data_IF_325544691850
#
_entry.id   IF_325544691850
#
_cell.length_a   1.000
_cell.length_b   1.000
_cell.length_c   1.000
_cell.angle_alpha   90.00
_cell.angle_beta   90.00
_cell.angle_gamma   90.00
#
_symmetry.space_group_name_H-M   'P 1'
#
loop_
_entity.id
_entity.type
_entity.pdbx_description
1 polymer ?
#
# COMPACT_ATOMS: atom_id res chain seq x y z
N UNK A 1 -14.13 27.36 1.27
CA UNK A 1 -12.62 26.99 1.49
C UNK A 1 -12.83 25.95 2.58
N UNK A 2 -13.43 24.59 2.50
CA UNK A 2 -13.59 23.09 3.15
C UNK A 2 -12.22 23.54 4.12
N UNK A 3 -13.30 23.40 5.26
CA UNK A 3 -12.06 23.12 6.45
C UNK A 3 -12.12 21.74 7.24
N UNK A 4 -11.30 20.65 7.30
CA UNK A 4 -11.33 19.80 8.34
C UNK A 4 -11.09 19.76 9.45
N UNK A 5 -12.29 19.32 10.28
CA UNK A 5 -11.76 19.26 11.71
C UNK A 5 -10.95 18.19 12.28
N UNK A 6 -10.11 18.39 13.04
CA UNK A 6 -8.90 17.48 13.40
C UNK A 6 -9.47 16.26 14.21
N UNK A 7 -8.69 15.35 13.76
CA UNK A 7 -9.01 13.83 14.53
C UNK A 7 -9.76 13.90 15.43
N UNK A 8 -10.32 12.75 16.22
CA UNK A 8 -10.73 12.77 17.50
C UNK A 8 -12.00 13.81 17.78
N UNK A 9 -11.94 15.00 17.31
CA UNK A 9 -12.95 16.09 17.55
C UNK A 9 -14.32 15.27 16.52
N UNK A 10 -15.23 16.61 16.98
CA UNK A 10 -16.42 16.06 16.47
C UNK A 10 -16.64 16.71 15.12
N UNK A 11 -17.28 16.24 14.05
CA UNK A 11 -17.31 16.26 12.55
C UNK A 11 -16.03 15.71 11.68
N UNK A 12 -14.58 15.49 12.52
CA UNK A 12 -13.83 14.81 12.03
C UNK A 12 -14.04 13.62 11.06
N UNK A 13 -13.51 13.32 9.61
CA UNK A 13 -13.97 12.43 8.84
C UNK A 13 -12.83 11.67 9.00
N UNK A 14 -11.53 11.75 9.54
CA UNK A 14 -10.62 10.39 10.22
C UNK A 14 -10.49 11.03 11.89
N UNK A 15 -10.58 9.30 11.78
CA UNK A 15 -9.86 9.46 13.39
C UNK A 15 -9.02 7.90 13.52
N UNK A 16 -8.24 8.34 14.39
CA UNK A 16 -7.03 7.29 14.30
C UNK A 16 -7.29 6.29 15.47
N UNK A 17 -6.64 5.55 15.33
CA UNK A 17 -6.91 4.36 17.22
C UNK A 17 -5.55 4.88 17.96
N UNK A 18 -5.42 4.73 18.86
CA UNK A 18 -4.64 4.79 19.93
C UNK A 18 -3.20 4.11 18.95
N UNK A 19 -2.98 2.30 18.95
CA UNK A 19 -2.33 1.75 17.99
C UNK A 19 -2.83 1.37 17.07
N UNK A 20 -1.06 0.74 16.06
CA UNK A 20 -1.48 0.13 15.06
C UNK A 20 -0.23 -0.76 15.24
N UNK A 21 -1.27 -2.38 14.96
CA UNK A 21 0.04 -3.42 14.92
C UNK A 21 0.57 -3.46 13.07
N UNK A 22 1.42 -4.99 13.57
CA UNK A 22 1.69 -5.19 12.26
C UNK A 22 0.62 -5.71 11.38
N UNK A 23 0.72 -5.95 10.13
CA UNK A 23 -0.58 -6.60 9.67
C UNK A 23 0.36 -7.92 8.76
N UNK A 24 0.23 -9.24 9.39
CA UNK A 24 1.06 -10.29 8.57
C UNK A 24 -0.04 -11.04 8.66
N UNK A 25 0.17 -11.53 7.31
CA UNK A 25 -0.69 -13.11 6.93
C UNK A 25 -2.76 -12.67 6.92
N UNK A 26 -2.73 -11.49 6.81
CA UNK A 26 -4.55 -10.93 6.65
C UNK A 26 -4.77 -11.02 8.04
N UNK A 27 -3.83 -10.41 8.87
CA UNK A 27 -4.19 -10.17 10.71
C UNK A 27 -3.59 -8.93 11.06
N UNK A 28 -3.97 -8.55 12.35
CA UNK A 28 -3.34 -7.40 13.52
C UNK A 28 -2.42 -8.11 14.16
N UNK A 29 -1.19 -8.30 13.95
CA UNK A 29 -0.86 -9.02 15.00
C UNK A 29 0.17 -7.75 16.28
N UNK A 30 0.39 -7.97 17.12
CA UNK A 30 1.24 -7.46 18.00
C UNK A 30 2.98 -7.36 17.74
N UNK A 31 3.74 -6.27 17.83
CA UNK A 31 5.23 -6.60 17.73
C UNK A 31 5.47 -7.59 18.38
N UNK A 32 6.31 -8.80 18.13
CA UNK A 32 7.29 -9.66 19.04
C UNK A 32 7.46 -9.04 20.41
N UNK A 33 8.30 -8.00 20.13
CA UNK A 33 8.69 -7.29 21.66
C UNK A 33 7.75 -6.88 22.25
N UNK A 34 6.49 -6.16 21.75
CA UNK A 34 5.49 -5.65 22.10
C UNK A 34 6.14 -3.97 22.32
N UNK A 35 7.10 -3.80 21.48
CA UNK A 35 7.33 -2.51 21.05
C UNK A 35 7.01 -1.85 20.13
N UNK A 36 6.59 -0.34 20.36
CA UNK A 36 6.02 0.56 19.56
C UNK A 36 6.63 1.89 19.56
N UNK A 37 6.57 2.68 18.62
CA UNK A 37 7.02 4.06 18.09
C UNK A 37 5.95 5.08 17.81
N UNK A 38 5.73 6.49 18.66
CA UNK A 38 4.88 7.26 18.77
C UNK A 38 4.94 7.47 16.66
N UNK A 39 3.94 7.93 16.87
CA UNK A 39 3.26 8.87 15.20
C UNK A 39 3.30 10.29 15.24
N UNK A 40 3.80 11.06 15.21
CA UNK A 40 3.96 12.46 15.25
C UNK A 40 3.49 13.06 14.49
N UNK A 41 2.25 14.09 14.68
CA UNK A 41 1.83 14.52 12.98
C UNK A 41 2.43 15.92 13.32
N UNK A 42 3.18 16.37 11.48
CA UNK A 42 3.65 17.91 11.33
C UNK A 42 2.33 19.14 11.71
N UNK A 43 0.85 18.46 11.35
CA UNK A 43 0.44 19.35 11.64
C UNK A 43 0.40 20.39 13.35
N UNK A 44 0.45 19.43 14.02
CA UNK A 44 0.45 19.47 15.24
C UNK A 44 2.05 19.79 16.13
N UNK A 45 2.62 18.63 15.96
CA UNK A 45 3.76 18.56 16.53
C UNK A 45 3.31 17.27 17.77
N UNK A 46 2.69 16.94 17.55
CA UNK A 46 2.04 16.33 18.84
C UNK A 46 1.60 14.61 18.23
N UNK A 47 1.92 13.53 19.38
CA UNK A 47 1.75 12.26 19.49
C UNK A 47 0.17 11.99 18.82
N UNK A 48 0.07 11.23 17.57
CA UNK A 48 -1.67 11.09 17.19
C UNK A 48 -2.04 9.80 17.23
N UNK A 49 -0.75 8.90 17.63
CA UNK A 49 -0.80 7.24 17.60
C UNK A 49 0.44 6.99 17.34
N UNK A 50 0.60 5.39 17.87
CA UNK A 50 1.61 4.74 18.10
C UNK A 50 1.76 3.30 17.12
N UNK A 51 2.80 3.26 16.22
CA UNK A 51 2.56 1.81 15.64
C UNK A 51 4.15 1.19 15.83
N UNK A 52 3.63 -0.23 15.55
CA UNK A 52 4.42 -1.05 15.82
C UNK A 52 5.61 -1.01 15.37
N UNK A 53 6.77 -1.22 16.08
CA UNK A 53 8.56 -1.44 16.26
C UNK A 53 8.70 -2.60 15.76
N UNK A 54 8.49 -3.16 14.26
CA UNK A 54 9.04 -4.60 13.86
C UNK A 54 10.45 -4.56 13.74
N UNK A 55 10.48 -5.84 14.62
CA UNK A 55 12.39 -6.15 14.17
C UNK A 55 12.28 -7.51 13.70
N UNK A 56 13.72 -7.79 13.65
CA UNK A 56 13.73 -9.42 12.93
C UNK A 56 12.91 -10.55 12.95
N UNK A 57 12.31 -10.39 13.85
CA UNK A 57 11.27 -11.37 14.14
C UNK A 57 9.86 -11.23 13.33
N UNK A 58 9.25 -9.95 13.51
CA UNK A 58 8.72 -9.73 13.03
C UNK A 58 8.60 -9.41 11.53
N UNK A 59 9.92 -9.17 10.62
CA UNK A 59 10.18 -9.51 9.40
C UNK A 59 9.98 -10.52 8.96
N UNK A 60 10.47 -11.07 9.77
CA UNK A 60 10.89 -13.16 9.12
C UNK A 60 9.44 -13.25 9.18
N UNK A 61 8.61 -13.76 10.22
CA UNK A 61 7.36 -13.46 10.10
C UNK A 61 6.18 -12.96 8.84
N UNK A 62 6.52 -11.81 8.66
CA UNK A 62 5.96 -11.13 7.30
C UNK A 62 6.27 -11.86 6.06
N UNK A 63 7.53 -12.22 5.60
CA UNK A 63 8.14 -12.77 4.53
C UNK A 63 7.99 -13.97 4.95
N UNK A 64 7.84 -15.20 5.68
CA UNK A 64 7.25 -16.37 5.68
C UNK A 64 5.90 -16.65 5.45
N UNK A 65 4.89 -15.67 5.70
CA UNK A 65 3.58 -15.53 5.38
C UNK A 65 3.34 -15.36 3.58
N UNK A 66 4.84 -14.01 3.66
CA UNK A 66 4.53 -13.77 1.53
C UNK A 66 4.50 -15.39 0.84
N UNK A 67 6.17 -16.18 1.56
CA UNK A 67 6.37 -17.06 0.49
C UNK A 67 5.03 -18.29 1.05
N UNK A 68 4.46 -18.23 1.74
CA UNK A 68 3.18 -19.21 1.95
C UNK A 68 2.13 -18.82 0.78
N UNK A 69 1.86 -17.16 0.78
CA UNK A 69 0.87 -17.01 0.00
C UNK A 69 1.15 -17.22 -1.64
N UNK A 70 2.83 -17.15 -1.52
CA UNK A 70 3.02 -17.15 -2.97
C UNK A 70 2.98 -18.21 -3.80
N UNK A 71 2.82 -19.73 -3.08
CA UNK A 71 2.69 -20.74 -3.46
C UNK A 71 0.92 -20.90 -4.46
N UNK A 72 -0.07 -20.10 -4.36
CA UNK A 72 -0.87 -19.39 -4.84
C UNK A 72 -1.52 -18.65 -5.31
N UNK A 73 -0.65 -17.19 -4.71
CA UNK A 73 -0.65 -15.95 -5.69
C UNK A 73 0.31 -15.99 -7.05
N UNK A 74 1.63 -16.48 -6.74
CA UNK A 74 2.48 -16.46 -8.03
C UNK A 74 1.56 -17.44 -9.38
N UNK A 75 1.14 -18.03 -9.45
CA UNK A 75 0.27 -18.96 -10.15
C UNK A 75 -1.35 -18.09 -10.51
N UNK A 76 -1.73 -16.84 -10.29
CA UNK A 76 -2.50 -16.14 -10.76
C UNK A 76 -2.42 -15.68 -12.21
N UNK A 77 -3.04 -15.19 -12.82
CA UNK A 77 -2.89 -14.95 -14.34
C UNK A 77 -2.90 -13.55 -14.63
N UNK A 78 -2.18 -12.80 -15.90
CA UNK A 78 -1.78 -11.11 -15.35
C UNK A 78 -3.15 -10.69 -15.55
N UNK A 79 -4.29 -11.27 -16.25
CA UNK A 79 -5.96 -10.54 -16.76
C UNK A 79 -6.12 -10.46 -14.63
N UNK A 80 -5.82 -11.49 -13.48
CA UNK A 80 -6.28 -11.58 -12.34
C UNK A 80 -5.46 -10.95 -11.53
N UNK A 81 -4.45 -10.66 -11.67
CA UNK A 81 -3.44 -9.48 -11.15
C UNK A 81 -3.91 -8.39 -11.23
N UNK A 82 -4.33 -7.70 -12.58
CA UNK A 82 -4.65 -6.27 -13.22
C UNK A 82 -6.36 -6.15 -13.01
N UNK A 83 -7.37 -7.39 -12.77
CA UNK A 83 -8.22 -7.05 -12.17
C UNK A 83 -7.90 -6.46 -10.36
N UNK A 84 -7.31 -7.31 -9.64
CA UNK A 84 -6.70 -6.85 -8.28
C UNK A 84 -6.36 -5.39 -8.24
N UNK A 85 -5.51 -5.02 -8.85
CA UNK A 85 -4.86 -3.62 -9.40
C UNK A 85 -6.48 -2.43 -9.37
N UNK A 86 -7.11 -3.04 -10.33
CA UNK A 86 -8.07 -2.14 -10.85
C UNK A 86 -8.84 -1.57 -9.10
N UNK A 87 -9.40 -3.24 -8.68
CA UNK A 87 -9.82 -2.68 -7.45
C UNK A 87 -9.79 -2.02 -6.42
N UNK A 88 -8.38 -2.14 -6.14
CA UNK A 88 -7.68 -1.59 -5.38
C UNK A 88 -7.49 0.29 -5.63
N UNK A 89 -7.66 0.51 -7.09
CA UNK A 89 -7.61 1.99 -7.24
C UNK A 89 -8.94 2.38 -7.07
N UNK A 90 -10.18 1.34 -7.77
CA UNK A 90 -11.80 1.96 -7.16
C UNK A 90 -11.73 1.96 -5.84
N UNK A 91 -10.82 1.42 -4.98
CA UNK A 91 -11.02 1.58 -3.40
C UNK A 91 -10.79 2.76 -3.02
N UNK A 92 -9.44 3.09 -3.82
CA UNK A 92 -8.55 4.61 -3.16
C UNK A 92 -9.74 5.62 -3.63
N UNK A 93 -10.13 5.44 -5.17
CA UNK A 93 -10.91 6.59 -5.54
C UNK A 93 -12.86 6.94 -4.23
N UNK A 94 -12.75 5.71 -4.20
CA UNK A 94 -13.92 5.70 -3.13
C UNK A 94 -14.04 5.85 -1.91
N UNK A 95 -12.79 6.04 -1.42
CA UNK A 95 -11.95 6.92 0.02
C UNK A 95 -10.98 7.75 -0.26
N UNK A 96 -10.78 8.70 -1.31
CA UNK A 96 -10.04 9.76 -1.58
C UNK A 96 -10.36 10.83 -0.57
N UNK A 97 -11.69 11.32 -0.58
CA UNK A 97 -11.05 12.39 0.56
C UNK A 97 -10.86 11.99 1.88
N UNK A 98 -11.24 10.74 2.16
CA UNK A 98 -11.00 10.66 3.74
C UNK A 98 -9.13 10.11 3.99
N UNK A 99 -8.99 9.25 2.37
CA UNK A 99 -7.41 9.35 2.74
C UNK A 99 -6.26 10.54 2.17
N UNK A 100 -6.70 11.20 1.83
CA UNK A 100 -6.31 12.69 1.62
C UNK A 100 -6.66 13.76 2.45
N UNK A 101 -7.27 13.61 3.59
CA UNK A 101 -7.09 14.06 4.95
C UNK A 101 -6.22 13.16 5.59
N UNK A 102 -6.38 11.89 5.84
CA UNK A 102 -5.31 10.80 6.50
C UNK A 102 -3.79 11.38 6.36
N UNK A 103 -3.14 11.33 4.88
CA UNK A 103 -2.14 11.90 4.33
C UNK A 103 -1.55 13.36 5.19
N UNK A 104 -2.74 14.03 4.67
CA UNK A 104 -1.90 15.53 5.88
C UNK A 104 -1.71 15.55 6.54
N UNK A 105 -2.37 14.67 7.96
CA UNK A 105 -2.35 14.94 9.09
C UNK A 105 -0.86 13.67 9.48
N UNK A 106 -0.44 12.91 8.29
CA UNK A 106 0.67 12.04 8.81
C UNK A 106 1.94 12.70 7.87
N UNK A 107 1.93 13.78 6.58
CA UNK A 107 3.10 14.28 6.01
C UNK A 107 3.14 15.70 6.20
N UNK A 108 1.92 16.24 6.48
CA UNK A 108 2.13 17.73 6.40
C UNK A 108 1.85 18.65 5.72
N UNK A 109 1.26 18.25 4.03
CA UNK A 109 0.90 18.33 3.15
C UNK A 109 -0.07 19.32 3.16
N UNK A 110 -0.49 20.53 2.30
CA UNK A 110 -1.88 20.84 2.47
C UNK A 110 -2.71 19.97 1.89
N UNK A 111 -3.88 20.02 2.67
CA UNK A 111 -5.18 19.20 2.20
C UNK A 111 -5.72 19.35 0.66
N UNK A 112 -5.46 20.44 0.15
CA UNK A 112 -5.77 20.69 -1.07
C UNK A 112 -4.87 19.97 -2.43
N UNK A 113 -3.49 19.38 -2.06
CA UNK A 113 -2.58 19.18 -2.56
C UNK A 113 -3.02 17.46 -2.94
N UNK A 114 -3.01 16.87 -1.49
CA UNK A 114 -3.63 15.68 -1.65
C UNK A 114 -4.70 15.54 -2.07
N UNK A 115 -5.95 16.20 -2.29
CA UNK A 115 -6.92 16.18 -2.60
C UNK A 115 -6.63 16.35 -4.50
N UNK A 116 -6.00 16.95 -5.36
CA UNK A 116 -5.83 17.27 -6.10
C UNK A 116 -5.08 16.40 -7.08
N UNK A 117 -3.88 16.20 -6.16
CA UNK A 117 -2.53 15.52 -6.96
C UNK A 117 -2.55 14.63 -6.35
N UNK A 118 -2.07 14.03 -5.00
CA UNK A 118 -1.25 13.11 -4.69
C UNK A 118 -2.49 11.56 -4.44
N UNK A 119 -3.31 11.87 -4.11
CA UNK A 119 -4.24 10.40 -4.25
C UNK A 119 -4.75 10.35 -5.29
N UNK A 120 -5.97 11.16 -6.03
CA UNK A 120 -5.82 10.79 -7.66
C UNK A 120 -4.56 10.15 -8.36
N UNK A 121 -2.97 10.78 -8.36
CA UNK A 121 -2.03 10.11 -8.80
C UNK A 121 -1.88 8.95 -8.60
N UNK A 122 -2.08 8.24 -7.02
CA UNK A 122 -1.90 7.04 -6.21
C UNK A 122 -2.99 5.98 -7.15
N UNK A 123 -4.04 6.72 -7.69
CA UNK A 123 -4.99 6.05 -8.14
C UNK A 123 -4.95 5.43 -9.81
N UNK A 124 -4.52 6.08 -10.41
CA UNK A 124 -4.15 6.31 -12.02
C UNK A 124 -2.85 5.43 -11.91
N UNK A 125 -1.68 5.33 -11.14
CA UNK A 125 -0.69 4.59 -11.08
C UNK A 125 -0.77 2.81 -10.67
N UNK A 126 -1.95 2.74 -10.42
CA UNK A 126 -2.82 1.27 -10.06
C UNK A 126 -2.89 0.99 -11.29
N UNK A 127 -3.81 1.91 -12.00
CA UNK A 127 -4.82 1.54 -12.91
C UNK A 127 -3.39 1.58 -14.40
N UNK A 128 -2.89 2.10 -14.29
CA UNK A 128 -1.53 2.36 -15.00
C UNK A 128 -0.86 1.21 -15.38
N UNK A 129 -0.71 0.47 -13.77
CA UNK A 129 0.31 -0.97 -13.49
C UNK A 129 -0.97 -2.04 -14.21
N UNK A 130 -2.29 -1.84 -13.68
CA UNK A 130 -3.00 -3.08 -14.07
C UNK A 130 -3.41 -3.02 -15.96
N UNK A 131 -2.84 -2.01 -16.66
CA UNK A 131 -2.93 -1.85 -18.16
C UNK A 131 -1.11 -2.77 -18.49
N UNK A 132 -0.37 -2.25 -17.67
CA UNK A 132 1.16 -2.59 -18.12
C UNK A 132 1.28 -4.05 -17.69
N UNK A 133 0.90 -4.39 -16.62
CA UNK A 133 0.92 -6.19 -16.44
C UNK A 133 0.79 -7.16 -17.61
N UNK A 134 -1.12 -6.60 -18.45
CA UNK A 134 -1.52 -7.32 -19.38
C UNK A 134 -0.55 -7.31 -20.44
N UNK A 135 0.61 -6.14 -20.75
CA UNK A 135 0.94 -6.09 -22.31
C UNK A 135 2.29 -6.56 -21.64
N UNK A 136 2.85 -6.84 -20.87
CA UNK A 136 4.15 -7.09 -20.25
C UNK A 136 4.56 -8.24 -21.28
N UNK A 137 5.58 -8.55 -21.94
CA UNK A 137 6.15 -9.75 -22.93
C UNK A 137 7.37 -9.73 -22.18
N UNK A 138 7.76 -11.26 -22.19
CA UNK A 138 9.34 -12.10 -22.28
C UNK A 138 9.75 -11.91 -23.80
N UNK A 139 10.80 -11.94 -23.84
CA UNK A 139 11.76 -12.10 -25.38
C UNK A 139 11.94 -13.28 -25.71
N UNK A 140 12.57 -13.90 -26.89
CA UNK A 140 13.00 -14.80 -27.54
C UNK A 140 14.01 -14.54 -28.43
N UNK A 141 15.40 -14.97 -28.19
CA UNK A 141 16.42 -14.67 -29.05
C UNK A 141 17.06 -16.14 -29.49
N UNK A 142 17.44 -16.24 -30.87
CA UNK A 142 18.54 -16.77 -31.17
C UNK A 142 20.23 -16.93 -31.13
N UNK A 143 20.67 -17.73 -29.92
CA UNK A 143 21.81 -17.90 -29.93
C UNK A 143 22.90 -18.70 -30.79
N UNK A 144 21.93 -19.60 -31.24
CA UNK A 144 22.55 -20.33 -32.37
C UNK A 144 21.46 -20.91 -33.61
N UNK A 145 21.91 -21.81 -34.67
CA UNK A 145 21.32 -22.78 -35.39
C UNK A 145 19.92 -23.44 -34.70
N UNK A 146 20.56 -24.27 -33.58
CA UNK A 146 19.67 -25.26 -32.75
C UNK A 146 19.86 -24.88 -31.09
N UNK A 147 19.87 -23.10 -30.85
CA UNK A 147 19.86 -22.61 -29.46
C UNK A 147 18.91 -21.33 -29.73
N UNK A 148 17.81 -21.27 -28.65
CA UNK A 148 17.04 -20.53 -28.38
C UNK A 148 16.92 -19.96 -26.81
N UNK A 149 17.22 -19.00 -26.61
CA UNK A 149 17.08 -18.24 -25.27
C UNK A 149 15.50 -17.22 -25.80
N UNK A 150 14.88 -17.84 -23.86
CA UNK A 150 13.81 -16.59 -24.03
C UNK A 150 13.89 -16.71 -22.22
N UNK A 151 12.94 -15.71 -21.91
CA UNK A 151 12.88 -15.34 -20.63
C UNK A 151 11.39 -14.51 -20.66
N UNK A 152 11.00 -14.97 -19.29
CA UNK A 152 9.78 -14.29 -18.68
C UNK A 152 10.08 -13.92 -17.38
N UNK A 153 9.41 -12.91 -16.94
CA UNK A 153 9.50 -12.66 -15.53
C UNK A 153 8.59 -13.28 -14.20
N UNK A 154 9.30 -13.29 -13.36
CA UNK A 154 9.28 -13.99 -11.86
C UNK A 154 8.96 -13.09 -11.08
N UNK A 155 8.33 -13.23 -10.11
CA UNK A 155 8.08 -12.03 -8.74
C UNK A 155 9.57 -12.51 -7.91
#
# INVERSE_FOLDING_TARGET
MTLYAAPGTEGAIVNYRDRYDNYIGGKWVPPVDGEYMDNISPVTGEVFCQVARGKEADINAAIDAAEKAFATFGKTTPAERALLLHRIADRIEENLEKIAVAETWENGKAVRETLAADIPLAVDHFRYFAGAIRAQEGRLSQISEDTVAYHYHEP
#
